data_IF_641584306355
#
_entry.id   IF_641584306355
#
_cell.length_a   1.000
_cell.length_b   1.000
_cell.length_c   1.000
_cell.angle_alpha   90.00
_cell.angle_beta   90.00
_cell.angle_gamma   90.00
#
_symmetry.space_group_name_H-M   'P 1'
#
loop_
_entity.id
_entity.type
_entity.pdbx_description
1 polymer ?
#
# COMPACT_ATOMS: atom_id res chain seq x y z
N UNK A 1 -23.11 4.34 -0.33
CA UNK A 1 -22.67 2.90 0.39
C UNK A 1 -21.92 2.25 -0.29
N UNK A 2 -20.59 2.69 0.49
CA UNK A 2 -19.50 2.04 -0.23
C UNK A 2 -19.04 0.74 0.39
N UNK A 3 -19.15 -0.38 -0.04
CA UNK A 3 -18.82 -1.79 0.33
C UNK A 3 -17.03 -2.18 0.82
N UNK A 4 -16.31 -1.45 1.81
CA UNK A 4 -15.51 -2.14 1.83
C UNK A 4 -14.68 -3.31 1.28
N UNK A 5 -14.71 -3.00 -0.02
CA UNK A 5 -14.08 -4.46 -0.58
C UNK A 5 -12.67 -4.95 0.41
N UNK A 6 -12.86 -6.03 0.69
CA UNK A 6 -11.87 -6.57 1.42
C UNK A 6 -10.64 -6.67 0.11
N UNK A 7 -9.44 -5.83 0.45
CA UNK A 7 -8.51 -5.89 -0.82
C UNK A 7 -8.22 -6.97 -0.53
N UNK A 8 -7.72 -7.43 -1.71
CA UNK A 8 -7.11 -9.34 -2.27
C UNK A 8 -5.85 -9.37 -1.09
N UNK A 9 -5.16 -8.46 -0.71
CA UNK A 9 -4.06 -8.40 -0.02
C UNK A 9 -4.74 -8.92 1.76
N UNK A 10 -5.76 -8.69 1.96
CA UNK A 10 -6.51 -9.06 3.19
C UNK A 10 -6.71 -10.50 3.42
N UNK A 11 -7.12 -11.15 2.35
CA UNK A 11 -7.25 -12.64 2.33
C UNK A 11 -6.19 -12.96 1.56
N UNK A 12 -4.75 -12.50 1.26
CA UNK A 12 -3.70 -13.24 1.10
C UNK A 12 -3.10 -13.03 2.47
N UNK A 13 -2.81 -12.20 3.31
CA UNK A 13 -2.94 -11.79 4.87
C UNK A 13 -3.03 -12.82 5.92
N UNK A 14 -4.59 -13.07 5.65
CA UNK A 14 -5.03 -14.80 6.02
C UNK A 14 -4.59 -16.30 6.14
N UNK A 15 -4.42 -16.08 4.35
CA UNK A 15 -3.93 -17.42 4.04
C UNK A 15 -2.37 -17.97 4.11
N UNK A 16 -1.61 -16.41 4.96
CA UNK A 16 -0.52 -16.96 5.19
C UNK A 16 -0.69 -17.14 6.78
N UNK A 17 -1.45 -16.35 7.62
CA UNK A 17 -1.51 -16.87 8.87
C UNK A 17 -1.65 -18.17 9.35
N UNK A 18 -2.91 -18.89 7.92
CA UNK A 18 -3.14 -20.72 7.92
C UNK A 18 -2.02 -21.44 7.60
N UNK A 19 -0.46 -20.85 6.84
CA UNK A 19 0.43 -21.16 6.33
C UNK A 19 0.16 -21.99 5.26
N UNK A 20 -0.87 -21.50 4.54
CA UNK A 20 -1.00 -22.34 3.22
C UNK A 20 -0.27 -21.67 1.60
N UNK A 21 0.25 -20.24 2.06
CA UNK A 21 1.47 -19.27 1.16
C UNK A 21 2.63 -19.29 1.76
N UNK A 22 3.50 -19.52 0.81
CA UNK A 22 4.84 -19.35 1.35
C UNK A 22 5.70 -18.37 0.25
N UNK A 23 6.30 -17.39 0.70
CA UNK A 23 7.11 -16.41 0.47
C UNK A 23 8.39 -16.52 1.21
N UNK A 24 9.64 -16.07 0.42
CA UNK A 24 10.84 -15.87 0.89
C UNK A 24 11.10 -14.81 2.11
N UNK A 25 11.55 -15.03 3.51
CA UNK A 25 11.74 -13.58 4.13
C UNK A 25 12.43 -12.39 3.46
N UNK A 26 13.74 -12.88 2.65
CA UNK A 26 14.16 -11.47 2.07
C UNK A 26 13.77 -11.02 0.84
N UNK A 27 13.04 -12.21 0.17
CA UNK A 27 11.95 -11.79 -1.00
C UNK A 27 10.73 -10.64 -0.13
N UNK A 28 10.20 -11.15 0.66
CA UNK A 28 8.39 -10.84 1.25
C UNK A 28 9.64 -9.26 1.71
N UNK A 29 10.81 -9.23 2.32
CA UNK A 29 11.46 -7.78 2.93
C UNK A 29 11.46 -6.45 1.58
N UNK A 30 12.10 -7.55 0.62
CA UNK A 30 12.58 -6.66 -0.53
C UNK A 30 10.61 -5.86 -1.33
N UNK A 31 10.09 -6.94 -1.31
CA UNK A 31 8.65 -6.34 -1.84
C UNK A 31 8.09 -5.58 -0.57
N UNK A 32 8.20 -5.65 0.71
CA UNK A 32 7.65 -4.66 1.35
C UNK A 32 8.33 -2.80 1.36
N UNK A 33 9.73 -3.06 1.19
CA UNK A 33 10.57 -1.75 0.85
C UNK A 33 10.07 -1.46 -0.37
N UNK A 34 10.14 -2.19 -1.70
CA UNK A 34 9.10 -1.35 -2.77
C UNK A 34 7.90 -1.08 -2.70
N UNK A 35 7.11 -1.59 -2.10
CA UNK A 35 5.86 -0.86 -1.55
C UNK A 35 5.76 0.35 -0.73
N UNK A 36 7.04 0.68 0.19
CA UNK A 36 7.28 1.70 0.34
C UNK A 36 7.92 2.74 -0.54
N UNK A 37 8.38 2.49 -1.75
CA UNK A 37 8.98 3.89 -2.43
C UNK A 37 8.48 3.70 -3.45
N UNK A 38 7.46 2.93 -3.60
CA UNK A 38 5.80 3.32 -4.33
C UNK A 38 5.30 4.00 -3.43
N UNK A 39 4.85 4.35 -2.68
CA UNK A 39 4.25 5.26 -1.59
C UNK A 39 4.58 6.52 -1.71
N UNK A 40 5.80 6.59 -1.50
CA UNK A 40 6.68 7.77 -1.56
C UNK A 40 6.59 8.87 -2.64
N UNK A 41 6.39 7.85 -4.22
CA UNK A 41 5.78 8.07 -5.39
C UNK A 41 4.68 8.74 -5.50
N UNK A 42 3.82 7.72 -5.19
CA UNK A 42 2.58 8.56 -5.24
C UNK A 42 2.13 9.35 -4.65
N UNK A 43 2.44 9.72 -3.49
CA UNK A 43 2.71 10.97 -2.36
C UNK A 43 2.88 12.05 -3.22
N UNK A 44 4.28 11.55 -4.25
CA UNK A 44 4.35 13.05 -5.21
C UNK A 44 3.33 13.35 -6.06
N UNK A 45 3.25 12.31 -6.97
CA UNK A 45 2.16 12.62 -7.73
C UNK A 45 0.98 13.30 -7.16
N UNK A 46 0.71 12.82 -6.22
CA UNK A 46 -1.02 13.49 -5.33
C UNK A 46 -0.37 14.98 -5.19
N UNK A 47 0.80 15.22 -4.42
CA UNK A 47 0.78 16.75 -4.39
C UNK A 47 1.31 17.18 -5.66
N UNK A 48 1.55 16.87 -6.74
CA UNK A 48 1.30 17.31 -8.04
C UNK A 48 -0.26 17.52 -8.22
N UNK A 49 -0.97 16.32 -8.57
CA UNK A 49 -2.26 16.70 -8.07
C UNK A 49 -3.40 18.24 -7.65
N UNK A 50 -2.78 18.22 -6.24
CA UNK A 50 -3.16 19.32 -5.81
C UNK A 50 -3.01 20.68 -5.80
N UNK A 51 -1.45 20.83 -6.71
CA UNK A 51 -1.43 21.70 -7.63
C UNK A 51 -2.27 22.69 -8.72
N UNK A 52 -2.62 21.15 -9.15
CA UNK A 52 -4.33 21.70 -10.14
C UNK A 52 -5.21 21.55 -10.08
N UNK A 53 -5.66 21.91 -8.52
CA UNK A 53 -6.84 22.28 -7.91
C UNK A 53 -6.45 23.61 -7.89
N UNK A 54 -5.50 25.01 -8.40
CA UNK A 54 -5.98 26.11 -8.89
C UNK A 54 -5.57 26.11 -10.26
N UNK A 55 -6.59 26.24 -11.65
CA UNK A 55 -5.96 26.54 -12.74
C UNK A 55 -5.77 27.84 -12.95
N UNK A 56 -4.77 28.52 -13.46
CA UNK A 56 -5.04 29.33 -14.29
C UNK A 56 -4.58 29.52 -15.89
N UNK A 57 -4.70 30.14 -16.83
CA UNK A 57 -4.09 30.26 -18.53
C UNK A 57 -5.46 29.93 -18.89
N UNK A 58 -6.84 29.98 -18.40
CA UNK A 58 -7.86 30.18 -19.08
C UNK A 58 -8.53 31.26 -19.27
N UNK A 59 -8.09 32.06 -18.72
CA UNK A 59 -8.81 33.66 -18.57
C UNK A 59 -9.90 33.79 -17.93
N UNK A 60 -10.99 35.00 -17.31
CA UNK A 60 -11.25 35.38 -16.38
C UNK A 60 -13.08 36.04 -17.03
N UNK A 61 -12.56 36.55 -17.89
CA UNK A 61 -13.45 37.43 -18.69
C UNK A 61 -14.43 36.83 -19.74
N UNK A 62 -14.38 35.65 -19.63
CA UNK A 62 -15.54 34.60 -20.62
C UNK A 62 -15.89 33.85 -19.31
N UNK A 63 -17.08 33.86 -19.17
CA UNK A 63 -17.97 32.83 -17.94
C UNK A 63 -17.38 31.19 -18.62
N UNK A 64 -17.65 31.10 -20.48
CA UNK A 64 -17.27 29.59 -20.38
C UNK A 64 -15.62 29.17 -19.86
N UNK A 65 -14.59 29.92 -19.90
CA UNK A 65 -13.25 30.36 -19.57
C UNK A 65 -13.41 29.84 -18.11
N UNK A 66 -14.30 30.91 -17.09
CA UNK A 66 -14.06 30.34 -16.17
C UNK A 66 -14.77 28.63 -15.50
N UNK A 67 -16.12 28.37 -15.94
CA UNK A 67 -16.35 27.11 -15.89
C UNK A 67 -15.68 26.14 -16.06
N UNK A 68 -14.80 26.24 -17.10
CA UNK A 68 -13.86 24.87 -17.83
C UNK A 68 -13.03 25.06 -16.76
N UNK A 69 -12.00 26.24 -16.18
CA UNK A 69 -11.12 26.10 -15.58
C UNK A 69 -11.51 25.30 -13.93
N UNK A 70 -13.26 25.91 -13.02
CA UNK A 70 -13.81 25.03 -12.29
C UNK A 70 -13.54 23.31 -12.76
N UNK A 71 -14.56 22.93 -13.75
CA UNK A 71 -14.34 21.53 -14.02
C UNK A 71 -13.45 20.68 -14.23
N UNK A 72 -11.78 21.27 -14.53
CA UNK A 72 -10.78 20.40 -14.16
C UNK A 72 -10.12 20.86 -12.78
N UNK A 73 -10.23 21.49 -12.12
CA UNK A 73 -9.62 21.44 -11.05
C UNK A 73 -10.33 20.91 -9.72
N UNK A 74 -11.99 20.88 -10.45
CA UNK A 74 -12.87 19.91 -9.61
C UNK A 74 -12.39 18.26 -10.02
N UNK A 75 -11.83 18.18 -11.06
CA UNK A 75 -10.98 16.69 -11.73
C UNK A 75 -9.98 16.43 -10.66
N UNK A 76 -9.25 17.55 -10.58
CA UNK A 76 -7.86 17.19 -9.66
C UNK A 76 -8.33 16.97 -8.00
N UNK A 77 -8.85 17.77 -7.87
CA UNK A 77 -9.13 18.20 -5.80
C UNK A 77 -10.67 18.70 -5.79
N UNK A 78 -11.46 17.81 -4.70
CA UNK A 78 -12.52 18.17 -4.45
C UNK A 78 -14.03 18.31 -5.07
N UNK A 79 -13.79 17.62 -6.55
CA UNK A 79 -15.01 17.36 -7.14
C UNK A 79 -15.29 15.62 -6.82
N UNK A 80 -16.06 15.32 -7.74
CA UNK A 80 -16.26 13.84 -7.33
C UNK A 80 -15.54 12.53 -8.18
N UNK A 81 -14.69 12.13 -6.97
CA UNK A 81 -13.76 10.87 -7.10
C UNK A 81 -12.61 11.69 -7.95
N UNK A 82 -12.34 12.93 -7.54
CA UNK A 82 -11.09 13.50 -7.85
C UNK A 82 -9.52 13.19 -8.01
N UNK A 83 -8.64 12.97 -8.85
CA UNK A 83 -7.18 12.72 -8.93
C UNK A 83 -7.16 12.73 -7.71
N UNK A 84 -6.99 13.18 -6.93
CA UNK A 84 -6.11 13.40 -5.30
C UNK A 84 -6.50 12.06 -4.82
N UNK A 85 -8.21 11.98 -4.77
CA UNK A 85 -9.28 10.98 -3.99
C UNK A 85 -8.59 9.48 -4.47
N UNK A 86 -8.36 9.57 -5.97
CA UNK A 86 -8.33 8.17 -6.57
C UNK A 86 -6.70 7.69 -6.03
N UNK A 87 -5.44 8.38 -6.22
CA UNK A 87 -4.40 8.39 -5.64
C UNK A 87 -4.16 8.26 -4.45
N UNK A 88 -4.85 8.59 -3.24
CA UNK A 88 -4.61 8.71 -1.53
C UNK A 88 -5.54 7.25 -1.67
N UNK A 89 -6.41 6.42 -2.23
CA UNK A 89 -7.20 5.10 -2.23
C UNK A 89 -6.07 4.39 -2.54
N UNK A 90 -5.40 4.81 -4.14
CA UNK A 90 -4.42 3.42 -4.12
C UNK A 90 -3.09 3.57 -3.11
N UNK A 91 -3.09 4.70 -2.68
CA UNK A 91 -1.90 4.60 -1.69
C UNK A 91 -2.10 3.75 -0.30
N UNK A 92 -3.56 4.02 0.14
CA UNK A 92 -3.97 3.10 0.91
C UNK A 92 -4.13 1.52 0.75
N UNK A 93 -4.23 1.15 -0.28
CA UNK A 93 -4.01 -0.54 -1.40
C UNK A 93 -2.41 -0.58 -1.17
N UNK A 94 -1.87 0.08 -1.36
CA UNK A 94 -0.19 0.01 -1.72
C UNK A 94 0.16 -0.49 -0.18
N UNK A 95 -0.59 0.12 1.07
CA UNK A 95 0.00 0.56 2.53
C UNK A 95 -0.20 -1.52 2.83
N UNK A 96 -1.69 -1.36 2.40
CA UNK A 96 -1.97 -3.09 3.12
C UNK A 96 -0.92 -3.98 2.43
N UNK A 97 -0.47 -3.57 1.03
CA UNK A 97 0.10 -4.92 0.20
C UNK A 97 1.64 -4.47 1.31
N UNK A 98 2.01 -3.54 1.63
CA UNK A 98 3.49 -3.57 2.18
C UNK A 98 2.90 -4.74 3.69
N UNK A 99 2.04 -3.91 4.40
CA UNK A 99 2.03 -4.73 5.81
C UNK A 99 1.46 -6.23 5.32
N UNK A 100 0.96 -6.95 4.34
CA UNK A 100 0.58 -7.92 4.12
C UNK A 100 2.45 -8.59 3.91
N UNK A 101 3.39 -8.43 3.35
CA UNK A 101 4.65 -8.94 3.16
C UNK A 101 5.56 -8.57 4.42
N UNK A 102 5.20 -7.54 4.95
CA UNK A 102 5.96 -7.05 6.07
C UNK A 102 5.70 -8.32 7.25
N UNK A 103 4.68 -9.25 7.22
CA UNK A 103 3.84 -10.35 8.03
C UNK A 103 4.58 -11.22 7.73
N UNK A 104 4.21 -11.63 6.43
CA UNK A 104 5.11 -12.75 5.83
C UNK A 104 6.73 -12.89 6.49
N UNK A 105 7.28 -11.80 6.20
CA UNK A 105 8.98 -11.51 6.97
C UNK A 105 8.75 -12.07 8.22
N UNK A 106 8.17 -11.42 9.12
CA UNK A 106 8.07 -11.57 10.28
C UNK A 106 7.82 -12.87 11.09
N UNK A 107 6.42 -13.63 10.43
CA UNK A 107 6.02 -15.00 10.97
C UNK A 107 7.24 -16.23 10.38
N UNK A 108 8.06 -15.64 9.93
CA UNK A 108 8.81 -16.76 9.22
C UNK A 108 10.24 -16.63 9.99
N UNK A 109 10.97 -15.28 10.53
CA UNK A 109 11.88 -15.58 11.25
C UNK A 109 11.08 -15.75 12.57
N UNK A 110 10.30 -15.72 12.70
CA UNK A 110 9.34 -16.53 14.33
C UNK A 110 9.40 -17.75 14.53
N UNK A 111 9.48 -18.64 13.12
CA UNK A 111 9.18 -19.76 13.04
C UNK A 111 10.50 -20.58 12.71
N UNK A 112 11.56 -20.10 12.47
CA UNK A 112 13.01 -20.55 11.95
C UNK A 112 13.39 -20.35 13.12
N UNK A 113 13.02 -19.44 14.75
CA UNK A 113 13.71 -19.17 15.84
C UNK A 113 13.28 -20.34 16.93
N UNK A 114 11.63 -20.98 16.34
CA UNK A 114 11.26 -21.52 16.87
C UNK A 114 11.86 -23.10 16.84
N UNK A 115 12.08 -23.47 15.48
CA UNK A 115 12.31 -24.47 14.88
C UNK A 115 14.14 -25.14 15.48
N UNK A 116 14.86 -24.06 15.65
CA UNK A 116 16.09 -23.98 16.15
C UNK A 116 16.64 -24.40 17.21
N UNK A 117 15.74 -23.48 18.04
CA UNK A 117 15.61 -23.93 19.30
C UNK A 117 15.28 -25.10 19.84
N UNK A 118 14.06 -25.67 19.13
CA UNK A 118 13.74 -26.65 19.65
C UNK A 118 14.43 -28.09 19.22
N UNK A 119 15.09 -28.18 17.36
CA UNK A 119 16.31 -28.86 17.40
C UNK A 119 17.34 -28.63 18.35
N UNK A 120 17.79 -27.52 19.12
CA UNK A 120 19.22 -27.45 20.00
C UNK A 120 18.70 -27.83 21.32
N UNK A 121 17.20 -27.67 21.80
CA UNK A 121 16.76 -28.85 22.63
C UNK A 121 16.48 -30.50 22.88
N UNK A 122 16.55 -30.67 21.52
CA UNK A 122 16.08 -31.87 21.19
C UNK A 122 17.82 -32.65 20.93
N UNK A 123 18.89 -32.04 20.46
CA UNK A 123 19.93 -32.87 20.20
C UNK A 123 21.06 -32.55 21.53
N UNK A 124 20.52 -32.05 22.40
CA UNK A 124 21.55 -32.08 23.94
C UNK A 124 21.35 -33.28 24.27
N UNK A 125 23.01 -33.52 24.51
CA UNK A 125 23.51 -35.00 24.41
C UNK A 125 22.40 -35.84 25.35
N UNK A 126 22.18 -37.05 24.52
CA UNK A 126 21.87 -38.57 25.83
C UNK A 126 23.32 -38.99 26.14
N UNK A 127 23.73 -38.52 26.78
CA UNK A 127 25.25 -38.94 27.50
C UNK A 127 24.70 -39.44 28.48
N UNK A 128 24.62 -40.75 28.62
CA UNK A 128 24.48 -41.84 29.27
C UNK A 128 25.99 -43.09 29.51
#
# INVERSE_FOLDING_TARGET
>A
MSEVQDSGWGAMGSAIDGGHLYLEPEVARRCAQRCGEFVAQLDEIKRGARALGKMDGFGDHLQSAVTLATKFEKKAVGGDYSLEQAIGDHIVEVQKMQQTFEKIATMYASSEERNSSGIDSAGAPLDR
#
